data_IF_600547791559
#
_entry.id   IF_600547791559
#
_cell.length_a   1.000
_cell.length_b   1.000
_cell.length_c   1.000
_cell.angle_alpha   90.00
_cell.angle_beta   90.00
_cell.angle_gamma   90.00
#
_symmetry.space_group_name_H-M   'P 1'
#
loop_
_entity.id
_entity.type
_entity.pdbx_description
1 polymer ?
#
# COMPACT_ATOMS: atom_id res chain seq x y z
N UNK A 1 20.42 -56.90 5.61
CA UNK A 1 20.28 -57.35 4.09
C UNK A 1 18.99 -57.10 3.64
N UNK A 2 18.36 -55.95 3.11
CA UNK A 2 17.18 -55.93 2.04
C UNK A 2 17.62 -55.60 0.94
N UNK A 3 17.48 -56.12 0.18
CA UNK A 3 17.46 -56.09 -1.57
C UNK A 3 17.52 -54.74 -2.05
N UNK A 4 18.28 -53.67 -2.79
CA UNK A 4 17.83 -52.89 -3.29
C UNK A 4 17.53 -53.04 -4.44
N UNK A 5 16.46 -53.26 -4.80
CA UNK A 5 15.64 -53.81 -6.38
C UNK A 5 15.76 -52.52 -7.19
N UNK A 6 16.87 -52.55 -8.24
CA UNK A 6 17.76 -51.64 -9.02
C UNK A 6 16.06 -52.29 -10.60
N UNK A 7 15.17 -51.45 -10.38
CA UNK A 7 13.81 -51.63 -12.00
C UNK A 7 15.06 -51.29 -12.67
N UNK A 8 15.59 -52.09 -13.46
CA UNK A 8 15.78 -51.82 -14.91
C UNK A 8 15.06 -51.31 -15.92
N UNK A 9 14.46 -50.20 -15.50
CA UNK A 9 13.75 -49.12 -16.72
C UNK A 9 14.12 -49.82 -17.81
N UNK A 10 13.50 -50.33 -18.71
CA UNK A 10 14.37 -50.76 -20.61
C UNK A 10 14.48 -49.31 -21.26
N UNK A 11 15.55 -49.01 -21.56
CA UNK A 11 15.94 -48.09 -22.40
C UNK A 11 14.79 -48.01 -23.67
N UNK A 12 14.66 -46.78 -23.39
CA UNK A 12 13.63 -46.57 -24.77
C UNK A 12 13.83 -46.58 -25.85
N UNK A 13 13.17 -47.17 -26.58
CA UNK A 13 13.40 -47.72 -27.68
C UNK A 13 12.80 -46.95 -29.08
N UNK A 14 11.98 -45.77 -29.20
CA UNK A 14 11.49 -45.09 -30.12
C UNK A 14 11.71 -43.38 -29.25
N UNK A 15 11.81 -42.01 -29.92
CA UNK A 15 12.03 -40.91 -29.74
C UNK A 15 10.63 -40.48 -28.84
N UNK A 16 9.82 -41.06 -29.12
CA UNK A 16 8.46 -40.81 -27.93
C UNK A 16 9.07 -41.15 -26.50
N UNK A 17 9.25 -42.17 -26.50
CA UNK A 17 9.52 -43.02 -24.96
C UNK A 17 10.46 -42.24 -24.31
N UNK A 18 11.81 -41.69 -25.00
CA UNK A 18 12.39 -41.12 -24.89
C UNK A 18 11.74 -39.66 -24.41
N UNK A 19 11.57 -38.66 -24.87
CA UNK A 19 11.02 -37.76 -24.48
C UNK A 19 10.21 -37.93 -23.32
N UNK A 20 9.22 -38.50 -23.06
CA UNK A 20 8.36 -38.90 -21.78
C UNK A 20 9.40 -39.18 -20.57
N UNK A 21 10.47 -40.14 -20.81
CA UNK A 21 11.63 -40.45 -19.60
C UNK A 21 12.17 -38.85 -19.11
N UNK A 22 12.55 -38.41 -20.44
CA UNK A 22 13.05 -36.86 -20.24
C UNK A 22 11.88 -35.78 -19.23
N UNK A 23 11.14 -35.84 -19.65
CA UNK A 23 10.02 -34.87 -18.92
C UNK A 23 9.86 -35.42 -17.57
N UNK A 24 9.52 -37.14 -16.98
CA UNK A 24 9.37 -37.63 -15.77
C UNK A 24 10.82 -37.12 -14.93
N UNK A 25 12.07 -37.36 -15.75
CA UNK A 25 13.14 -37.11 -15.06
C UNK A 25 13.23 -35.35 -14.67
N UNK A 26 12.86 -34.59 -15.27
CA UNK A 26 13.23 -33.37 -15.21
C UNK A 26 12.19 -33.18 -14.09
N UNK A 27 10.81 -33.36 -13.91
CA UNK A 27 9.94 -33.33 -12.86
C UNK A 27 10.56 -33.89 -11.63
N UNK A 28 11.44 -34.98 -11.56
CA UNK A 28 11.59 -35.86 -10.22
C UNK A 28 13.01 -34.69 -10.20
N UNK A 29 13.58 -34.37 -10.81
CA UNK A 29 15.12 -33.38 -10.72
C UNK A 29 14.39 -32.22 -9.58
N UNK A 30 13.39 -31.93 -10.39
CA UNK A 30 12.74 -30.05 -9.81
C UNK A 30 12.17 -30.50 -8.09
N UNK A 31 10.94 -31.59 -8.19
CA UNK A 31 11.18 -31.91 -6.73
C UNK A 31 11.93 -32.60 -5.92
N UNK A 32 12.90 -33.40 -6.17
CA UNK A 32 14.38 -33.28 -4.83
C UNK A 32 15.05 -32.12 -4.99
N UNK A 33 15.42 -31.24 -6.26
CA UNK A 33 15.82 -30.05 -5.75
C UNK A 33 14.78 -29.04 -4.48
N UNK A 34 13.61 -28.77 -5.03
CA UNK A 34 12.67 -28.30 -3.44
C UNK A 34 12.61 -29.06 -2.61
N UNK A 35 13.04 -29.84 -2.41
CA UNK A 35 13.06 -30.63 -1.26
C UNK A 35 14.42 -30.41 -0.39
N UNK A 36 15.08 -30.69 -1.33
CA UNK A 36 16.78 -30.27 -0.58
C UNK A 36 17.29 -28.79 -0.15
N UNK A 37 16.33 -27.66 -0.89
CA UNK A 37 16.50 -26.10 -0.69
C UNK A 37 15.38 -26.11 0.28
N UNK A 38 14.68 -26.71 0.85
CA UNK A 38 13.71 -26.42 2.59
C UNK A 38 14.40 -26.23 3.42
N UNK A 39 14.70 -25.09 3.99
CA UNK A 39 15.19 -24.55 5.40
C UNK A 39 14.45 -24.54 6.25
N UNK A 40 14.55 -24.20 7.75
CA UNK A 40 13.85 -23.25 8.97
C UNK A 40 13.90 -21.70 8.53
N UNK A 41 14.48 -20.76 7.80
CA UNK A 41 14.47 -19.74 6.91
C UNK A 41 13.42 -19.90 5.84
N UNK A 42 12.91 -21.04 5.02
CA UNK A 42 12.23 -20.55 4.12
C UNK A 42 10.74 -21.28 4.48
N UNK A 43 10.57 -22.56 5.15
CA UNK A 43 9.72 -23.35 5.28
C UNK A 43 8.84 -23.50 6.07
N UNK A 44 8.71 -22.54 7.20
CA UNK A 44 8.19 -22.72 8.42
C UNK A 44 8.01 -23.57 9.11
N UNK A 45 9.46 -24.61 9.14
CA UNK A 45 9.57 -25.88 9.65
C UNK A 45 10.64 -25.11 11.21
N UNK A 46 10.33 -26.07 12.44
CA UNK A 46 10.93 -25.56 13.49
C UNK A 46 12.55 -25.51 12.99
N UNK A 47 13.12 -24.93 14.06
CA UNK A 47 14.92 -24.99 13.95
C UNK A 47 15.50 -25.78 14.36
N UNK A 48 14.78 -26.76 15.07
CA UNK A 48 15.19 -27.91 15.37
C UNK A 48 15.42 -29.29 14.35
N UNK A 49 14.58 -29.34 13.27
CA UNK A 49 14.59 -29.77 11.82
C UNK A 49 15.63 -30.11 10.92
N UNK A 50 16.71 -28.97 11.38
CA UNK A 50 17.68 -28.63 10.23
C UNK A 50 18.55 -29.59 10.47
N UNK A 51 19.46 -30.13 9.58
CA UNK A 51 20.22 -31.43 9.69
C UNK A 51 21.83 -31.01 10.41
N UNK A 52 22.43 -31.77 10.88
CA UNK A 52 23.98 -31.47 10.73
C UNK A 52 24.86 -30.76 9.54
N UNK A 53 25.06 -29.62 10.21
CA UNK A 53 25.64 -28.46 9.52
C UNK A 53 25.09 -27.12 9.26
N UNK A 54 23.83 -26.97 10.02
CA UNK A 54 22.87 -25.91 9.76
C UNK A 54 23.69 -24.77 10.63
N UNK A 55 23.61 -23.13 9.71
CA UNK A 55 24.09 -22.47 10.75
C UNK A 55 23.26 -22.31 12.49
N UNK A 56 24.05 -21.91 12.55
CA UNK A 56 23.59 -22.43 14.64
C UNK A 56 22.21 -20.64 14.55
N UNK A 57 21.35 -21.03 15.43
CA UNK A 57 20.54 -19.94 15.62
C UNK A 57 21.12 -18.66 15.87
N UNK A 58 20.52 -17.26 15.80
CA UNK A 58 21.71 -16.11 15.95
C UNK A 58 21.00 -16.12 17.67
N UNK A 59 22.33 -15.96 18.15
CA UNK A 59 22.07 -15.72 19.53
C UNK A 59 20.85 -14.77 20.29
N UNK A 60 20.09 -15.01 21.20
CA UNK A 60 19.68 -14.14 21.87
C UNK A 60 19.86 -13.35 22.40
N UNK A 61 19.92 -12.22 22.10
CA UNK A 61 20.17 -10.39 22.36
C UNK A 61 20.29 -10.89 24.12
N UNK A 62 20.96 -10.43 25.18
CA UNK A 62 20.80 -9.94 26.43
C UNK A 62 19.87 -9.05 26.91
N UNK A 63 19.02 -9.67 27.66
CA UNK A 63 17.85 -8.90 28.22
C UNK A 63 18.32 -7.35 28.57
N UNK A 64 18.17 -6.72 27.97
CA UNK A 64 18.58 -4.63 28.41
C UNK A 64 17.96 -4.57 29.19
N UNK A 65 18.78 -4.81 30.67
CA UNK A 65 18.24 -4.09 32.62
C UNK A 65 17.51 -3.20 32.46
N UNK A 66 17.52 -2.29 31.28
CA UNK A 66 16.58 -0.92 31.18
C UNK A 66 15.18 -1.56 31.72
N UNK A 67 14.29 -0.61 32.66
CA UNK A 67 12.81 -0.57 32.99
C UNK A 67 12.17 -0.31 31.68
N UNK A 68 10.95 -0.84 31.30
CA UNK A 68 9.93 -0.41 30.33
C UNK A 68 9.24 0.81 30.75
N UNK A 69 9.75 2.05 29.90
CA UNK A 69 8.84 3.13 29.58
C UNK A 69 9.95 4.16 29.73
N UNK A 70 9.76 5.51 29.50
CA UNK A 70 10.79 6.34 29.65
C UNK A 70 11.70 6.37 30.48
N UNK A 71 13.14 6.56 30.21
CA UNK A 71 14.34 6.17 31.35
C UNK A 71 14.02 7.89 31.67
N UNK A 72 14.62 7.62 32.78
CA UNK A 72 15.06 8.88 33.89
C UNK A 72 15.37 9.98 32.82
N UNK A 73 15.32 11.28 33.01
CA UNK A 73 15.61 12.44 31.92
C UNK A 73 14.95 12.25 30.76
N UNK A 74 14.29 11.81 30.22
CA UNK A 74 13.18 11.35 29.11
C UNK A 74 13.01 12.86 29.10
N UNK A 75 12.77 13.72 28.34
CA UNK A 75 11.93 15.03 28.09
C UNK A 75 10.40 14.20 27.79
N UNK A 76 9.49 14.80 28.88
CA UNK A 76 7.75 14.73 28.45
C UNK A 76 7.46 14.96 27.07
N UNK A 77 6.99 14.34 26.41
CA UNK A 77 5.70 15.16 25.77
C UNK A 77 4.70 14.73 25.70
N UNK A 78 3.78 16.32 25.28
CA UNK A 78 2.62 16.46 25.68
C UNK A 78 1.71 17.04 24.96
N UNK A 79 0.51 16.53 24.16
CA UNK A 79 -0.17 17.03 23.75
C UNK A 79 -0.33 18.40 23.57
N UNK A 80 -0.18 19.07 22.74
CA UNK A 80 -0.04 20.51 22.22
C UNK A 80 -1.52 20.91 21.45
N UNK A 81 -1.74 22.06 21.64
CA UNK A 81 -3.29 22.10 21.87
C UNK A 81 -3.35 22.55 20.07
N UNK A 82 -3.88 22.36 19.37
CA UNK A 82 -4.55 22.63 17.98
C UNK A 82 -4.01 24.19 17.55
N UNK A 83 -3.74 24.44 16.81
CA UNK A 83 -3.56 25.97 16.28
C UNK A 83 -4.72 26.36 16.16
N UNK A 84 -4.83 27.83 16.20
CA UNK A 84 -6.18 28.45 15.71
C UNK A 84 -6.18 28.81 14.28
N UNK A 85 -6.56 27.98 13.57
CA UNK A 85 -6.69 28.07 12.23
C UNK A 85 -8.10 27.75 11.75
N UNK A 86 -8.39 27.59 10.49
CA UNK A 86 -9.75 27.54 9.68
C UNK A 86 -10.00 25.92 9.98
N UNK A 87 -9.37 24.97 10.35
CA UNK A 87 -9.53 23.76 11.38
C UNK A 87 -10.41 23.64 12.53
N UNK A 88 -10.32 25.00 13.09
CA UNK A 88 -10.40 25.06 14.45
C UNK A 88 -12.19 25.67 14.31
N UNK A 89 -13.07 24.50 15.03
CA UNK A 89 -14.50 25.53 15.58
C UNK A 89 -14.16 25.62 17.44
N UNK A 90 -14.54 26.60 17.64
CA UNK A 90 -14.61 26.90 18.95
C UNK A 90 -16.10 26.99 19.32
N UNK A 91 -16.93 25.35 19.97
CA UNK A 91 -17.57 25.71 21.31
C UNK A 91 -17.56 26.09 22.45
N UNK A 92 -18.02 26.77 23.12
CA UNK A 92 -18.04 27.09 24.38
C UNK A 92 -19.27 26.42 25.16
N UNK A 93 -19.00 25.68 26.28
CA UNK A 93 -19.72 25.33 27.09
C UNK A 93 -20.05 25.79 28.46
N UNK A 94 -20.69 26.91 28.65
CA UNK A 94 -21.23 27.44 30.07
C UNK A 94 -22.01 26.61 31.14
N UNK A 95 -21.76 26.64 32.11
CA UNK A 95 -22.64 26.43 33.62
C UNK A 95 -23.85 26.99 33.35
N UNK A 96 -24.98 26.24 34.22
CA UNK A 96 -26.52 26.82 34.04
C UNK A 96 -26.24 28.42 34.28
N UNK A 97 -27.44 29.13 33.83
CA UNK A 97 -26.93 30.82 34.71
C UNK A 97 -27.46 31.03 36.17
N UNK A 98 -28.34 29.85 36.58
CA UNK A 98 -28.38 29.98 38.10
C UNK A 98 -28.11 28.69 38.89
N UNK A 99 -27.74 28.94 40.26
CA UNK A 99 -27.00 28.09 41.07
C UNK A 99 -28.03 27.28 41.59
N UNK A 100 -27.88 25.95 41.13
CA UNK A 100 -28.55 24.53 41.43
C UNK A 100 -28.77 24.49 42.87
N UNK A 101 -28.37 25.09 44.22
CA UNK A 101 -27.85 25.41 45.28
C UNK A 101 -29.35 25.91 45.97
N UNK A 102 -29.31 27.59 45.42
CA UNK A 102 -30.24 28.43 45.75
C UNK A 102 -30.65 29.48 44.86
N UNK A 103 -30.81 29.23 43.57
CA UNK A 103 -31.36 29.77 42.60
C UNK A 103 -30.81 31.48 42.16
N UNK A 104 -29.52 31.90 43.11
CA UNK A 104 -28.86 33.01 42.32
C UNK A 104 -27.86 32.92 40.75
N UNK A 105 -28.05 33.80 40.99
CA UNK A 105 -26.86 34.55 39.06
C UNK A 105 -25.73 34.08 39.27
N UNK A 106 -25.39 32.81 38.31
CA UNK A 106 -23.62 32.70 38.09
C UNK A 106 -23.33 33.30 36.72
N UNK A 107 -21.93 34.11 37.36
CA UNK A 107 -21.11 34.67 36.42
C UNK A 107 -19.85 33.97 35.93
N UNK A 108 -20.13 33.25 34.72
CA UNK A 108 -19.11 32.76 34.38
C UNK A 108 -18.05 33.67 33.63
N UNK A 109 -16.73 32.98 34.32
CA UNK A 109 -15.28 33.27 33.84
C UNK A 109 -14.94 33.65 32.12
N UNK A 110 -14.37 34.74 32.10
CA UNK A 110 -14.08 35.11 30.79
C UNK A 110 -12.60 34.29 29.77
N UNK A 111 -12.19 33.19 30.77
CA UNK A 111 -11.42 32.26 30.02
C UNK A 111 -11.99 30.89 30.65
N UNK A 112 -11.86 29.62 29.44
CA UNK A 112 -11.80 28.57 29.97
C UNK A 112 -10.88 28.09 30.73
N UNK A 113 -11.53 27.34 32.34
CA UNK A 113 -10.80 26.71 32.75
C UNK A 113 -9.44 25.08 32.51
N UNK A 114 -10.19 24.95 31.32
CA UNK A 114 -10.02 23.56 30.74
C UNK A 114 -10.05 23.70 29.09
N UNK A 115 -9.59 22.89 28.43
CA UNK A 115 -9.57 23.08 26.96
C UNK A 115 -9.23 21.58 26.47
N UNK A 116 -10.77 20.83 26.10
CA UNK A 116 -11.27 19.63 25.49
C UNK A 116 -11.04 19.74 23.93
N UNK A 117 -10.23 19.27 23.39
CA UNK A 117 -10.10 18.95 21.95
C UNK A 117 -10.35 17.74 21.32
N UNK A 118 -11.46 17.46 20.30
CA UNK A 118 -11.90 16.59 19.38
C UNK A 118 -11.40 16.74 18.27
N UNK A 119 -10.98 15.79 17.51
CA UNK A 119 -10.68 15.63 16.17
C UNK A 119 -11.41 14.19 15.31
N UNK A 120 -12.39 15.06 14.47
CA UNK A 120 -12.96 14.40 13.81
C UNK A 120 -12.47 14.16 11.86
N UNK A 121 -12.87 13.44 11.34
CA UNK A 121 -13.25 13.71 10.03
C UNK A 121 -13.75 14.14 9.27
N UNK A 122 -13.80 14.64 8.16
CA UNK A 122 -15.15 15.32 7.43
C UNK A 122 -15.66 13.46 6.79
N UNK A 123 -16.71 14.15 6.79
CA UNK A 123 -17.80 12.89 5.94
C UNK A 123 -16.90 12.60 4.32
N UNK A 124 -16.72 11.56 4.37
CA UNK A 124 -15.66 11.29 3.01
C UNK A 124 -16.91 10.98 1.93
N UNK A 125 -16.67 11.61 1.03
CA UNK A 125 -17.34 11.29 -0.34
C UNK A 125 -16.47 11.60 -2.15
N UNK A 126 -17.19 11.46 -2.80
CA UNK A 126 -16.57 11.72 -4.50
C UNK A 126 -17.87 12.70 -5.26
N UNK A 127 -16.87 13.26 -5.66
CA UNK A 127 -17.57 14.24 -6.72
C UNK A 127 -17.18 13.78 -8.14
N UNK A 128 -18.74 13.40 -8.81
CA UNK A 128 -18.87 13.70 -10.52
C UNK A 128 -19.30 14.28 -11.11
N UNK A 129 -18.53 14.52 -12.34
CA UNK A 129 -18.86 15.40 -13.27
C UNK A 129 -19.13 14.61 -14.54
N UNK A 130 -20.24 14.49 -14.94
CA UNK A 130 -20.56 13.98 -15.90
C UNK A 130 -21.13 14.57 -17.37
N UNK A 131 -20.02 14.44 -18.34
CA UNK A 131 -19.71 15.34 -19.91
C UNK A 131 -20.88 14.85 -20.74
N UNK A 132 -21.53 15.30 -21.00
CA UNK A 132 -22.85 15.14 -22.24
C UNK A 132 -22.45 15.74 -23.78
N UNK A 133 -22.07 14.82 -24.44
CA UNK A 133 -21.95 14.75 -25.71
C UNK A 133 -23.18 14.50 -26.61
N UNK A 134 -23.73 15.77 -27.14
CA UNK A 134 -24.87 15.87 -28.02
C UNK A 134 -24.60 15.54 -29.39
N UNK A 135 -25.26 15.33 -30.55
CA UNK A 135 -25.19 15.15 -31.96
C UNK A 135 -25.84 15.85 -32.41
N UNK A 136 -26.08 16.81 -33.89
CA UNK A 136 -26.79 17.76 -33.89
C UNK A 136 -27.01 16.87 -35.61
N UNK A 137 -28.09 17.01 -36.22
CA UNK A 137 -28.45 17.08 -37.96
C UNK A 137 -28.58 18.14 -38.55
N UNK A 138 -27.75 18.52 -39.33
CA UNK A 138 -28.12 19.79 -40.40
C UNK A 138 -29.70 19.47 -40.94
N UNK A 139 -30.58 20.74 -40.91
CA UNK A 139 -31.98 20.94 -41.15
C UNK A 139 -31.58 20.66 -42.67
N UNK A 140 -31.01 21.15 -43.53
CA UNK A 140 -30.65 21.19 -44.80
C UNK A 140 -29.98 20.51 -45.52
N UNK A 141 -28.74 19.76 -45.36
CA UNK A 141 -27.91 18.84 -46.15
C UNK A 141 -28.38 17.09 -44.96
N UNK A 142 -29.09 16.72 -44.43
CA UNK A 142 -28.93 16.24 -43.51
C UNK A 142 -27.81 15.14 -42.62
N UNK A 143 -26.48 15.98 -43.02
CA UNK A 143 -25.79 15.65 -42.63
C UNK A 143 -25.46 15.83 -40.97
N UNK A 144 -24.74 14.88 -40.35
CA UNK A 144 -24.72 14.28 -38.74
C UNK A 144 -23.43 15.13 -38.37
N UNK A 145 -23.36 16.28 -36.93
CA UNK A 145 -22.12 16.76 -36.09
C UNK A 145 -22.04 16.00 -34.77
N UNK A 146 -21.50 15.71 -34.35
CA UNK A 146 -21.21 15.03 -33.04
C UNK A 146 -19.87 16.37 -31.92
N UNK A 147 -20.66 16.79 -30.81
CA UNK A 147 -19.75 17.17 -30.09
C UNK A 147 -18.62 16.62 -29.55
N UNK A 148 -17.33 17.49 -29.34
CA UNK A 148 -16.06 16.79 -28.64
C UNK A 148 -15.93 16.87 -27.70
N UNK A 149 -15.43 15.83 -26.92
CA UNK A 149 -15.14 16.33 -25.51
C UNK A 149 -13.79 17.49 -25.47
N UNK A 150 -14.33 17.91 -24.61
CA UNK A 150 -13.07 19.13 -24.68
C UNK A 150 -11.47 18.64 -24.09
N UNK A 151 -10.74 19.31 -24.53
CA UNK A 151 -8.85 19.01 -24.38
C UNK A 151 -8.40 18.59 -22.84
N UNK A 152 -9.38 19.28 -22.37
CA UNK A 152 -9.02 19.70 -20.23
C UNK A 152 -9.71 18.79 -19.71
N UNK A 153 -10.45 17.74 -20.58
CA UNK A 153 -11.63 16.79 -19.66
C UNK A 153 -10.48 15.28 -19.83
N UNK A 154 -9.94 14.81 -19.00
CA UNK A 154 -9.71 13.53 -18.93
C UNK A 154 -10.67 12.72 -19.49
N UNK A 155 -9.71 11.61 -20.26
CA UNK A 155 -10.35 10.70 -21.28
C UNK A 155 -10.69 9.49 -20.00
N UNK A 156 -10.07 9.43 -18.98
CA UNK A 156 -10.29 8.44 -17.74
C UNK A 156 -11.23 8.97 -16.94
N UNK A 157 -12.25 7.50 -16.46
CA UNK A 157 -12.97 7.60 -15.49
C UNK A 157 -12.24 7.93 -14.01
N UNK A 158 -11.28 8.28 -14.54
CA UNK A 158 -10.50 9.06 -12.68
C UNK A 158 -10.17 10.39 -13.37
N UNK A 159 -10.47 11.35 -12.26
CA UNK A 159 -10.00 12.53 -12.12
C UNK A 159 -8.57 12.84 -11.67
N UNK A 160 -8.21 13.68 -10.91
CA UNK A 160 -6.36 14.19 -11.12
C UNK A 160 -6.67 13.62 -9.53
N UNK A 161 -7.50 13.96 -8.88
CA UNK A 161 -7.44 13.94 -7.24
C UNK A 161 -7.40 12.54 -6.64
N UNK A 162 -8.31 11.53 -7.97
CA UNK A 162 -8.17 9.86 -7.10
C UNK A 162 -7.46 9.13 -8.04
N UNK A 163 -6.36 9.70 -8.83
CA UNK A 163 -5.62 9.53 -9.19
C UNK A 163 -3.96 10.00 -8.05
N UNK A 164 -3.87 10.49 -7.98
CA UNK A 164 -3.10 11.07 -6.78
C UNK A 164 -3.41 9.85 -5.38
N UNK A 165 -4.67 9.73 -5.55
CA UNK A 165 -5.02 9.17 -3.75
C UNK A 165 -4.49 7.57 -4.41
N UNK A 166 -4.98 7.39 -5.65
CA UNK A 166 -4.41 5.65 -6.08
C UNK A 166 -2.89 5.79 -6.05
N UNK A 167 -2.27 6.75 -6.95
CA UNK A 167 -1.00 6.79 -6.56
C UNK A 167 0.07 6.66 -5.06
N UNK A 168 -0.31 7.57 -4.33
CA UNK A 168 -0.09 7.39 -3.04
C UNK A 168 -0.44 6.18 -1.67
N UNK A 169 -1.53 5.74 -2.50
CA UNK A 169 -1.50 4.29 -1.65
C UNK A 169 -0.77 3.57 -2.37
N UNK A 170 -0.65 3.20 -3.71
CA UNK A 170 1.05 2.04 -3.99
C UNK A 170 2.45 2.27 -3.43
N UNK A 171 2.47 4.10 -3.63
CA UNK A 171 3.61 4.12 -3.94
C UNK A 171 4.40 4.31 -2.45
N UNK A 172 3.67 5.23 -2.04
CA UNK A 172 4.01 5.67 0.33
C UNK A 172 3.31 4.73 0.49
N UNK A 173 2.64 4.15 0.56
CA UNK A 173 1.94 3.03 1.86
C UNK A 173 1.95 1.57 1.38
N UNK A 174 2.56 1.44 0.10
CA UNK A 174 2.71 0.02 -0.32
C UNK A 174 1.70 -1.02 -0.19
N UNK A 175 0.64 -0.13 -0.30
CA UNK A 175 -0.58 -1.10 -0.58
C UNK A 175 -1.26 -1.51 -2.14
N UNK A 176 -1.39 -3.31 -1.77
CA UNK A 176 -1.63 -3.68 -3.53
C UNK A 176 -3.03 -3.51 -3.78
N UNK A 177 -2.86 -3.72 -4.96
CA UNK A 177 -4.16 -3.11 -5.92
C UNK A 177 -5.72 -3.17 -5.33
N UNK A 178 -5.68 -4.73 -4.59
CA UNK A 178 -6.86 -4.88 -3.61
C UNK A 178 -6.99 -4.43 -3.09
N UNK A 179 -6.57 -3.88 -1.65
CA UNK A 179 -6.03 -3.24 -0.63
C UNK A 179 -7.06 -1.95 -1.11
N UNK A 180 -6.12 -1.35 -2.35
CA UNK A 180 -6.58 0.06 -2.88
C UNK A 180 -8.11 -0.31 -3.30
N UNK A 181 -8.76 -1.27 -4.15
CA UNK A 181 -10.08 -1.09 -4.07
C UNK A 181 -10.60 -1.57 -3.46
N UNK A 182 -10.23 -2.10 -2.13
CA UNK A 182 -11.14 -2.31 -1.21
C UNK A 182 -11.36 -0.93 -0.56
N UNK A 183 -10.63 -0.65 0.24
CA UNK A 183 -10.56 1.56 0.78
C UNK A 183 -11.49 2.38 -0.26
N UNK A 184 -10.95 2.02 -1.53
CA UNK A 184 -12.23 2.91 -2.77
C UNK A 184 -13.32 2.51 -2.09
N UNK A 185 -13.94 1.11 -2.26
CA UNK A 185 -15.13 1.08 -2.06
C UNK A 185 -15.39 1.19 -0.47
N UNK A 186 -14.73 0.52 0.36
CA UNK A 186 -15.29 1.03 1.96
C UNK A 186 -15.33 2.45 2.60
N UNK A 187 -14.90 3.55 2.03
CA UNK A 187 -14.66 4.93 2.15
C UNK A 187 -15.51 5.53 1.34
N UNK A 188 -15.27 5.19 0.37
CA UNK A 188 -16.08 6.29 -0.76
C UNK A 188 -17.31 5.58 -1.59
N UNK A 189 -16.82 4.49 -1.34
CA UNK A 189 -18.84 3.45 -2.20
C UNK A 189 -18.12 3.32 -3.69
N UNK A 190 -17.02 3.62 -4.33
CA UNK A 190 -16.54 3.53 -5.59
C UNK A 190 -16.26 2.30 -5.98
N UNK A 191 -16.72 1.41 -7.04
CA UNK A 191 -16.34 0.50 -7.47
C UNK A 191 -15.65 0.33 -8.57
N UNK A 192 -14.68 0.32 -8.53
CA UNK A 192 -13.36 0.09 -9.64
C UNK A 192 -13.06 -1.44 -9.80
N UNK A 193 -12.53 -1.75 -11.50
CA UNK A 193 -12.03 -2.94 -11.20
C UNK A 193 -10.32 -2.91 -11.07
N UNK A 194 -9.64 -4.36 -10.04
CA UNK A 194 -8.33 -4.02 -10.30
C UNK A 194 -7.26 -3.64 -11.64
N UNK A 195 -7.66 -3.82 -12.97
CA UNK A 195 -7.20 -3.81 -13.97
C UNK A 195 -7.53 -1.74 -14.18
N UNK A 196 -8.94 -1.65 -13.87
CA UNK A 196 -8.95 0.18 -14.15
C UNK A 196 -8.04 0.96 -13.22
N UNK A 197 -7.38 0.11 -11.73
CA UNK A 197 -6.67 0.80 -10.30
C UNK A 197 -5.25 0.44 -11.19
N UNK A 198 -4.77 -0.49 -11.79
CA UNK A 198 -3.26 -0.88 -11.96
C UNK A 198 -3.23 -0.01 -13.47
N UNK A 199 -4.19 0.24 -14.15
CA UNK A 199 -4.05 1.31 -15.35
C UNK A 199 -3.68 3.01 -14.99
N UNK A 200 -4.61 3.14 -13.48
CA UNK A 200 -4.13 4.24 -13.06
C UNK A 200 -2.82 4.56 -12.84
N UNK A 201 -2.49 3.65 -11.98
CA UNK A 201 -1.03 3.62 -11.64
C UNK A 201 0.29 3.99 -12.60
N UNK A 202 -0.29 3.06 -13.95
CA UNK A 202 0.45 3.31 -15.00
C UNK A 202 0.20 4.68 -15.40
N UNK A 203 -0.41 5.45 -15.66
CA UNK A 203 -0.89 6.41 -15.74
C UNK A 203 -0.21 7.54 -15.26
N UNK A 204 -0.15 7.39 -13.77
CA UNK A 204 0.25 8.67 -12.88
C UNK A 204 1.80 8.28 -12.97
N UNK A 205 2.27 7.29 -13.02
CA UNK A 205 3.95 6.84 -13.65
C UNK A 205 4.56 7.41 -14.54
N UNK A 206 3.75 7.11 -16.16
CA UNK A 206 4.03 8.08 -17.06
C UNK A 206 4.22 9.85 -16.85
N UNK A 207 3.30 10.03 -16.00
CA UNK A 207 3.40 11.75 -15.98
C UNK A 207 4.55 11.94 -15.09
N UNK A 208 5.02 10.77 -14.12
CA UNK A 208 6.14 10.99 -13.47
C UNK A 208 7.37 10.96 -14.13
N UNK A 209 7.64 10.16 -15.37
CA UNK A 209 8.79 9.88 -15.87
C UNK A 209 9.49 11.08 -16.13
N UNK A 210 9.25 12.34 -16.48
CA UNK A 210 10.00 13.15 -16.55
C UNK A 210 10.89 13.42 -15.27
N UNK A 211 10.13 13.79 -14.11
CA UNK A 211 10.67 13.71 -12.93
C UNK A 211 11.47 12.86 -12.89
N UNK A 212 11.41 12.19 -12.74
CA UNK A 212 12.25 10.73 -12.41
C UNK A 212 13.64 10.70 -13.26
N UNK A 213 13.22 10.93 -14.73
CA UNK A 213 14.34 10.93 -15.53
C UNK A 213 15.35 12.71 -15.18
N UNK A 214 15.09 13.61 -15.04
CA UNK A 214 15.43 14.78 -14.36
C UNK A 214 16.64 14.52 -13.23
N UNK A 215 15.84 13.89 -11.61
CA UNK A 215 16.34 13.47 -10.62
C UNK A 215 17.68 12.22 -11.00
N UNK A 216 17.20 11.55 -12.07
CA UNK A 216 18.59 10.58 -12.31
C UNK A 216 19.16 11.16 -12.72
N UNK A 217 19.30 12.41 -13.92
CA UNK A 217 20.24 13.10 -14.00
C UNK A 217 20.94 13.59 -13.58
N UNK A 218 20.48 14.60 -12.35
CA UNK A 218 21.06 15.47 -11.12
C UNK A 218 21.82 14.38 -10.37
N UNK A 219 21.56 13.28 -9.75
CA UNK A 219 22.49 12.43 -9.05
C UNK A 219 23.72 11.51 -10.32
N UNK A 220 23.59 11.42 -11.19
CA UNK A 220 24.69 11.17 -11.78
C UNK A 220 25.88 11.88 -12.11
N UNK A 221 25.30 13.35 -11.79
CA UNK A 221 26.30 14.32 -12.41
C UNK A 221 26.70 14.82 -10.67
N UNK A 222 26.08 14.46 -9.45
CA UNK A 222 26.76 14.57 -8.54
C UNK A 222 27.74 13.97 -8.42
N UNK A 223 28.89 15.55 -7.27
CA UNK A 223 30.27 15.02 -6.97
C UNK A 223 29.95 13.75 -5.98
N UNK A 224 29.35 13.87 -4.77
CA UNK A 224 28.98 12.68 -4.10
C UNK A 224 27.61 12.42 -3.84
N UNK A 225 27.41 10.57 -4.17
CA UNK A 225 26.44 10.05 -4.01
C UNK A 225 26.46 8.98 -2.84
N UNK A 226 25.01 9.25 -1.97
CA UNK A 226 25.23 8.37 -1.05
C UNK A 226 23.92 7.00 -1.59
N UNK A 227 24.28 5.84 -1.10
CA UNK A 227 23.65 4.96 -1.96
C UNK A 227 23.50 4.50 -0.59
N UNK A 228 22.03 3.89 -0.20
CA UNK A 228 21.55 2.61 0.64
C UNK A 228 20.49 1.77 0.37
N UNK A 229 20.90 0.65 0.86
CA UNK A 229 20.04 -0.49 0.27
C UNK A 229 19.20 -1.02 0.56
N UNK A 230 18.34 -0.99 0.10
CA UNK A 230 16.32 -1.47 0.69
C UNK A 230 16.23 -2.88 -0.13
N UNK A 231 16.16 -3.95 0.68
CA UNK A 231 16.02 -4.83 -0.08
C UNK A 231 14.59 -4.61 -0.60
N UNK A 232 13.85 -5.55 -1.61
CA UNK A 232 12.41 -5.33 -1.93
C UNK A 232 12.27 -6.81 -2.26
N UNK A 233 11.56 -7.44 -2.22
CA UNK A 233 11.33 -8.86 -2.85
C UNK A 233 9.85 -8.75 -3.69
N UNK A 234 10.26 -8.63 -5.23
CA UNK A 234 9.63 -8.46 -6.56
C UNK A 234 9.18 -9.93 -7.15
N UNK A 235 7.91 -11.08 -6.90
CA UNK A 235 7.45 -11.78 -6.75
C UNK A 235 9.00 -12.76 -7.78
N UNK A 236 9.44 -13.78 -6.93
CA UNK A 236 10.32 -13.97 -6.88
C UNK A 236 11.45 -13.99 -7.51
N UNK A 237 11.84 -13.12 -8.07
CA UNK A 237 13.19 -12.66 -8.91
C UNK A 237 14.08 -12.02 -7.43
N UNK A 238 15.10 -13.01 -7.28
CA UNK A 238 16.10 -12.53 -6.53
C UNK A 238 17.06 -11.11 -6.78
#
# INVERSE_FOLDING_TARGET
MSKNTMHSAGMPTTLEQANELIYKLLDRIAELEDRLNQHSGNSSKPPSSDGPGAPPPARKRPASGKQRGAQPGHKGHRRERHPLDARLTLVPHYPAADCACCGGDMVAHAKPYQVHQVFELPEVSYLVTEHQLYRATCSRCIGTTQAALPDNVSSSQMGANLLSYIALQSGQFHQSVSQIQQQLKQHFGLSFSRGAISEAQGRVSAMLTPTYQAIKQQVQTATHVHADETRHQRGGER
#
